data_IF_621354616961
#
_entry.id   IF_621354616961
#
_cell.length_a   1.000
_cell.length_b   1.000
_cell.length_c   1.000
_cell.angle_alpha   90.00
_cell.angle_beta   90.00
_cell.angle_gamma   90.00
#
_symmetry.space_group_name_H-M   'P 1'
#
loop_
_entity.id
_entity.type
_entity.pdbx_description
1 polymer ?
#
# COMPACT_ATOMS: atom_id res chain seq x y z
N UNK A 1 3.99 1.60 18.56
CA UNK A 1 2.79 2.56 19.48
C UNK A 1 1.48 2.63 18.87
N UNK A 2 0.56 2.51 19.74
CA UNK A 2 -0.84 2.11 19.79
C UNK A 2 -1.99 2.92 20.08
N UNK A 3 -2.72 3.40 18.74
CA UNK A 3 -3.85 4.16 18.32
C UNK A 3 -5.15 3.82 18.35
N UNK A 4 -6.41 4.09 19.01
CA UNK A 4 -8.13 3.19 19.40
C UNK A 4 -8.22 4.34 17.84
N UNK A 5 -8.75 3.49 16.98
CA UNK A 5 -9.73 3.66 16.05
C UNK A 5 -11.24 3.11 15.86
N UNK A 6 -11.59 3.50 16.84
CA UNK A 6 -12.95 3.09 17.40
C UNK A 6 -12.94 1.18 17.78
N UNK A 7 -13.17 0.30 16.75
CA UNK A 7 -13.25 -1.48 16.68
C UNK A 7 -12.10 -2.09 16.67
N UNK A 8 -10.88 -1.24 16.14
CA UNK A 8 -9.46 -1.66 16.25
C UNK A 8 -8.75 -1.10 16.51
N UNK A 9 -7.32 -1.34 17.14
CA UNK A 9 -6.35 -0.12 17.66
C UNK A 9 -4.94 -0.63 16.89
N UNK A 10 -4.96 0.40 16.05
CA UNK A 10 -3.73 -0.14 14.77
C UNK A 10 -2.25 0.62 15.69
N UNK A 11 -1.38 -0.55 15.13
CA UNK A 11 0.13 -0.19 15.57
C UNK A 11 0.52 1.02 14.54
N UNK A 12 1.57 1.72 15.25
CA UNK A 12 2.65 2.34 14.50
C UNK A 12 3.72 2.82 14.66
N UNK A 13 4.71 2.89 14.47
CA UNK A 13 5.83 3.35 14.33
C UNK A 13 6.63 5.01 13.98
N UNK A 14 7.55 5.56 14.81
CA UNK A 14 7.79 6.86 14.24
C UNK A 14 9.21 7.14 14.10
N UNK A 15 9.81 7.89 12.95
CA UNK A 15 11.21 8.04 12.32
C UNK A 15 11.19 9.28 12.05
N UNK A 16 12.25 9.83 12.56
CA UNK A 16 12.30 11.76 12.59
C UNK A 16 11.51 11.92 13.69
N UNK A 17 11.81 13.45 13.51
CA UNK A 17 11.74 14.34 14.62
C UNK A 17 10.38 15.20 13.87
N UNK A 18 9.04 15.41 15.18
CA UNK A 18 8.14 16.00 14.29
C UNK A 18 8.32 17.93 14.66
N UNK A 19 9.54 18.28 15.34
CA UNK A 19 9.67 19.74 14.81
C UNK A 19 11.04 19.78 14.74
N UNK A 20 11.69 20.73 13.62
CA UNK A 20 12.38 21.17 13.71
C UNK A 20 13.41 22.05 14.16
N UNK A 21 14.01 21.82 15.31
CA UNK A 21 14.87 22.30 16.51
C UNK A 21 16.63 23.11 15.83
N UNK A 22 16.88 22.76 14.53
CA UNK A 22 17.53 23.85 14.08
C UNK A 22 17.28 25.11 13.34
N UNK A 23 15.42 24.98 13.35
CA UNK A 23 14.98 26.32 12.52
C UNK A 23 14.33 27.37 13.80
N UNK A 24 15.29 28.47 13.24
CA UNK A 24 14.46 29.54 14.90
C UNK A 24 13.14 29.69 15.26
N UNK A 25 12.40 28.81 14.64
CA UNK A 25 10.72 29.21 15.16
C UNK A 25 10.58 27.58 15.56
N UNK A 26 11.47 26.39 15.79
CA UNK A 26 10.80 25.27 15.84
C UNK A 26 9.88 24.59 14.89
N UNK A 27 9.78 24.89 13.43
CA UNK A 27 9.37 24.79 12.65
C UNK A 27 8.64 23.52 13.01
N UNK A 28 7.31 23.05 12.28
CA UNK A 28 6.66 21.67 12.70
C UNK A 28 7.61 20.89 11.20
N UNK A 29 7.81 19.76 11.46
CA UNK A 29 8.19 19.13 10.11
C UNK A 29 6.64 18.42 9.70
N UNK A 30 6.46 18.16 8.44
CA UNK A 30 5.19 17.42 7.45
C UNK A 30 5.38 16.27 8.01
N UNK A 31 4.35 15.52 8.13
CA UNK A 31 4.10 13.96 8.45
C UNK A 31 3.93 13.37 7.58
N UNK A 32 4.87 12.36 7.46
CA UNK A 32 4.31 11.44 5.88
C UNK A 32 4.18 10.06 6.98
N UNK A 33 2.66 9.37 6.44
CA UNK A 33 1.81 8.14 6.49
C UNK A 33 2.16 7.24 5.61
N UNK A 34 3.25 6.09 5.86
CA UNK A 34 3.44 5.03 5.03
C UNK A 34 2.79 3.83 5.62
N UNK A 35 1.74 3.41 4.09
CA UNK A 35 0.89 2.48 4.19
C UNK A 35 1.69 1.05 3.47
N UNK A 36 1.52 0.54 4.06
CA UNK A 36 2.69 -1.16 3.17
C UNK A 36 1.57 -1.82 2.62
N UNK A 37 2.29 -2.51 1.81
CA UNK A 37 1.52 -3.92 0.36
C UNK A 37 1.36 -4.70 1.61
N UNK A 38 0.49 -5.89 0.54
CA UNK A 38 0.11 -7.04 1.17
C UNK A 38 -1.29 -7.47 0.33
N UNK A 39 -2.37 -7.52 1.37
CA UNK A 39 -2.57 -6.89 2.73
C UNK A 39 -2.02 -8.19 3.30
N UNK A 40 -1.83 -8.39 5.00
CA UNK A 40 -1.68 -8.99 5.46
C UNK A 40 0.10 -9.15 6.11
N UNK A 41 1.22 -8.14 5.71
CA UNK A 41 1.99 -7.95 6.33
C UNK A 41 2.14 -6.84 7.00
N UNK A 42 3.49 -6.61 7.37
CA UNK A 42 3.22 -5.20 8.45
C UNK A 42 4.12 -3.96 7.94
N UNK A 43 4.88 -3.03 8.80
CA UNK A 43 5.25 -1.96 7.73
C UNK A 43 6.48 -1.99 7.50
N UNK A 44 6.97 -3.11 8.58
CA UNK A 44 8.61 -3.99 8.60
C UNK A 44 8.87 -3.79 6.56
N UNK A 45 7.95 -4.08 5.86
CA UNK A 45 8.42 -4.26 4.25
C UNK A 45 8.65 -2.93 3.88
N UNK A 46 8.39 -2.06 4.38
CA UNK A 46 9.16 -0.41 3.55
C UNK A 46 10.01 -0.13 4.66
N UNK A 47 11.15 -0.67 5.74
CA UNK A 47 12.04 -0.40 6.28
C UNK A 47 13.17 -1.36 6.04
N UNK A 48 14.58 -0.59 6.00
CA UNK A 48 14.58 1.04 6.27
C UNK A 48 15.00 1.46 4.97
N UNK A 49 14.19 1.57 4.33
CA UNK A 49 14.32 2.61 2.81
C UNK A 49 13.51 3.85 2.90
N UNK A 50 12.49 3.95 3.26
CA UNK A 50 12.17 5.47 4.02
C UNK A 50 12.87 6.01 4.93
N UNK A 51 13.73 5.47 5.84
CA UNK A 51 14.32 5.87 6.99
C UNK A 51 14.98 7.43 6.55
N UNK A 52 15.54 7.28 5.58
CA UNK A 52 16.68 8.29 4.84
C UNK A 52 15.71 9.67 4.73
N UNK A 53 13.84 9.31 4.67
CA UNK A 53 13.28 11.55 4.58
C UNK A 53 12.97 11.65 6.20
N UNK A 54 13.99 11.01 6.72
CA UNK A 54 13.60 11.22 8.23
C UNK A 54 14.08 12.55 8.47
N UNK A 55 15.00 13.26 7.65
CA UNK A 55 15.37 14.71 7.92
C UNK A 55 14.86 15.58 7.62
N UNK A 56 13.63 15.50 6.71
CA UNK A 56 12.46 16.15 6.57
C UNK A 56 10.96 15.73 6.67
N UNK A 57 11.22 15.27 7.05
CA UNK A 57 9.35 14.18 7.61
C UNK A 57 9.84 13.87 8.92
N UNK A 58 8.89 14.19 9.71
CA UNK A 58 8.28 12.86 10.36
C UNK A 58 7.54 11.36 9.93
N UNK A 59 8.01 10.52 9.96
CA UNK A 59 7.81 9.58 9.59
C UNK A 59 6.73 8.55 10.06
N UNK A 60 5.45 7.94 9.78
CA UNK A 60 4.56 7.64 10.23
C UNK A 60 4.43 5.75 9.68
N UNK A 61 4.72 4.77 10.19
CA UNK A 61 4.79 3.45 9.31
C UNK A 61 3.57 2.94 10.02
N UNK A 62 2.48 2.27 9.22
CA UNK A 62 1.21 1.74 9.95
C UNK A 62 1.12 0.57 9.60
N UNK A 63 0.87 -0.10 10.74
CA UNK A 63 0.01 -1.82 10.58
C UNK A 63 -1.64 -1.49 9.99
N UNK A 64 -1.83 -1.68 8.88
CA UNK A 64 -3.31 -1.91 8.61
C UNK A 64 -4.31 -2.39 9.50
N UNK A 65 -5.72 -2.23 9.99
CA UNK A 65 -6.26 -2.99 10.77
C UNK A 65 -6.21 -4.57 10.22
N UNK A 66 -6.24 -5.50 11.31
CA UNK A 66 -5.95 -6.89 11.01
C UNK A 66 -4.60 -7.09 10.58
N UNK A 67 -3.56 -6.58 10.21
CA UNK A 67 -2.35 -6.67 9.66
C UNK A 67 -1.16 -6.40 10.85
N UNK A 68 -0.04 -7.22 10.90
CA UNK A 68 1.17 -7.53 11.61
C UNK A 68 0.78 -7.07 12.92
N UNK A 69 0.91 -5.98 14.27
CA UNK A 69 0.31 -6.02 15.16
C UNK A 69 -0.81 -5.21 15.34
N UNK A 70 -1.37 -4.66 14.74
CA UNK A 70 -2.57 -4.32 14.52
C UNK A 70 -3.62 -5.29 14.83
N UNK A 71 -4.84 -4.69 16.00
CA UNK A 71 -6.15 -5.10 15.69
C UNK A 71 -7.17 -5.35 14.89
N UNK A 72 -8.08 -5.93 14.80
CA UNK A 72 -9.87 -5.98 14.02
C UNK A 72 -9.96 -7.17 13.35
N UNK A 73 -11.57 -7.37 13.90
CA UNK A 73 -11.95 -8.32 13.38
C UNK A 73 -12.64 -8.54 11.66
N UNK A 74 -12.31 -9.73 11.69
CA UNK A 74 -12.67 -10.20 9.83
C UNK A 74 -13.64 -9.49 9.47
N UNK A 75 -14.77 -9.59 10.29
CA UNK A 75 -15.85 -8.49 9.48
C UNK A 75 -16.14 -7.28 8.87
N UNK A 76 -14.58 -6.12 9.69
CA UNK A 76 -14.57 -5.21 9.49
C UNK A 76 -12.72 -4.81 8.44
N UNK A 77 -12.67 -5.92 7.73
CA UNK A 77 -11.68 -5.90 6.61
C UNK A 77 -12.11 -5.53 5.26
N UNK A 78 -12.54 -4.82 4.95
CA UNK A 78 -12.78 -3.90 4.13
C UNK A 78 -12.35 -2.53 3.31
N UNK A 79 -12.58 -2.62 2.27
CA UNK A 79 -11.83 -0.93 1.85
C UNK A 79 -12.10 0.44 2.67
N UNK A 80 -13.57 0.72 2.57
CA UNK A 80 -13.84 1.83 3.19
C UNK A 80 -13.54 1.34 4.54
N UNK A 81 -13.69 0.87 5.56
CA UNK A 81 -12.90 0.36 7.20
C UNK A 81 -11.57 1.02 7.31
N UNK A 82 -10.50 0.61 5.68
CA UNK A 82 -9.23 1.29 6.04
C UNK A 82 -9.34 1.94 5.69
N UNK A 83 -9.46 2.53 4.95
CA UNK A 83 -9.34 4.23 4.31
C UNK A 83 -10.04 5.31 5.92
N UNK A 84 -11.36 4.65 6.70
CA UNK A 84 -11.93 5.52 7.69
C UNK A 84 -11.07 5.58 8.60
N UNK A 85 -10.49 4.29 9.05
CA UNK A 85 -9.16 4.11 9.98
C UNK A 85 -8.18 4.69 9.94
N UNK A 86 -7.73 5.43 8.68
CA UNK A 86 -6.60 6.47 8.40
C UNK A 86 -6.93 8.30 9.01
N UNK A 87 -8.51 8.28 8.69
CA UNK A 87 -9.05 9.50 9.08
C UNK A 87 -9.35 9.45 10.28
N UNK A 88 -9.55 8.78 11.43
CA UNK A 88 -9.96 8.64 12.64
C UNK A 88 -8.56 8.47 13.45
N UNK A 89 -7.38 7.60 12.86
CA UNK A 89 -5.84 7.87 13.10
C UNK A 89 -5.69 9.14 13.54
N UNK A 90 -5.60 10.15 11.98
CA UNK A 90 -4.93 11.70 12.05
C UNK A 90 -5.68 12.05 12.86
N UNK A 91 -6.99 11.77 13.07
CA UNK A 91 -8.06 12.45 13.79
C UNK A 91 -7.31 12.80 15.61
N UNK A 92 -6.88 11.25 15.51
CA UNK A 92 -6.72 10.83 16.91
C UNK A 92 -5.24 11.71 17.72
N UNK A 93 -4.55 11.92 16.80
CA UNK A 93 -2.87 11.79 16.82
C UNK A 93 -2.80 13.76 16.40
N UNK A 94 -3.86 14.17 15.79
CA UNK A 94 -3.45 15.70 15.04
C UNK A 94 -2.97 16.27 14.55
N UNK A 95 -3.12 14.81 13.48
CA UNK A 95 -2.03 15.08 12.20
C UNK A 95 -2.89 15.67 11.41
N UNK A 96 -2.77 16.96 10.35
CA UNK A 96 -3.17 17.52 9.57
C UNK A 96 -3.06 17.34 8.28
N UNK A 97 -3.69 16.82 7.34
CA UNK A 97 -3.26 16.33 5.63
C UNK A 97 -1.84 16.21 5.99
N UNK A 98 -1.43 15.10 6.24
CA UNK A 98 -0.31 14.34 5.76
C UNK A 98 0.45 14.33 4.36
N UNK A 99 1.31 13.83 3.99
CA UNK A 99 1.69 12.97 3.06
C UNK A 99 1.13 11.98 3.02
N UNK A 100 0.87 11.45 2.24
CA UNK A 100 0.34 10.03 2.61
C UNK A 100 0.83 8.73 1.03
N UNK A 101 1.84 8.09 1.61
CA UNK A 101 2.45 7.13 0.67
C UNK A 101 1.81 5.42 0.77
N UNK A 102 1.24 5.47 -0.19
CA UNK A 102 0.59 3.76 -0.14
C UNK A 102 1.47 3.02 -1.69
N UNK A 103 2.11 1.22 -0.57
CA UNK A 103 2.51 0.89 -1.78
C UNK A 103 1.50 -0.60 -1.95
N UNK A 104 1.13 -0.98 -3.47
CA UNK A 104 0.90 -2.23 -3.40
C UNK A 104 -1.14 -1.88 -2.99
N UNK A 105 -1.90 -3.08 -1.97
CA UNK A 105 -2.34 -3.04 -1.40
C UNK A 105 -2.78 -1.59 -0.28
N UNK A 106 -1.39 -1.03 0.16
CA UNK A 106 -1.69 0.51 1.25
C UNK A 106 -1.99 1.24 0.18
N UNK A 107 -1.66 1.49 -1.37
CA UNK A 107 -2.20 2.34 -2.53
C UNK A 107 -3.40 2.09 -2.82
N UNK A 108 -4.09 1.24 -2.79
CA UNK A 108 -5.34 1.07 -2.58
C UNK A 108 -6.00 1.79 -1.43
N UNK A 109 -5.83 1.50 -0.84
CA UNK A 109 -6.43 2.21 0.83
C UNK A 109 -6.04 3.68 1.15
N UNK A 110 -5.12 4.06 0.38
CA UNK A 110 -4.41 5.51 -0.05
C UNK A 110 -5.66 6.48 -0.73
N UNK A 111 -5.85 5.72 -2.02
CA UNK A 111 -6.79 6.38 -3.08
C UNK A 111 -7.80 6.03 -2.48
N UNK A 112 -8.57 5.03 -1.78
CA UNK A 112 -9.91 5.24 -1.21
C UNK A 112 -9.78 6.28 -0.05
N UNK A 113 -8.77 6.79 0.97
CA UNK A 113 -8.85 7.35 1.84
C UNK A 113 -8.75 8.86 1.28
N UNK A 114 -8.29 8.78 0.03
CA UNK A 114 -8.11 10.34 -0.75
C UNK A 114 -9.02 11.10 -1.67
N UNK A 115 -9.79 9.62 -1.71
CA UNK A 115 -11.04 10.14 -2.50
C UNK A 115 -12.00 10.75 -1.27
N UNK A 116 -12.65 9.47 -0.22
CA UNK A 116 -13.64 9.99 0.99
C UNK A 116 -13.08 10.81 1.70
N UNK A 117 -11.98 11.27 1.86
CA UNK A 117 -11.38 12.29 3.11
C UNK A 117 -10.53 13.31 2.42
N UNK A 118 -10.99 14.35 1.07
CA UNK A 118 -9.88 14.99 0.14
C UNK A 118 -9.47 16.25 0.85
N UNK A 119 -9.57 16.27 1.92
CA UNK A 119 -9.12 17.59 2.68
C UNK A 119 -7.98 16.52 3.99
N UNK A 120 -8.09 15.63 4.20
CA UNK A 120 -7.38 14.78 4.42
C UNK A 120 -5.91 14.54 4.40
N UNK A 121 -5.56 14.76 3.23
CA UNK A 121 -4.41 14.58 2.31
C UNK A 121 -3.81 15.98 1.43
N UNK A 122 -1.94 16.17 1.71
CA UNK A 122 -1.55 17.00 1.25
C UNK A 122 -0.88 16.75 -0.01
N UNK A 123 -0.40 15.75 -0.47
CA UNK A 123 -0.12 14.96 -1.40
C UNK A 123 0.00 13.80 -1.05
N UNK A 124 -0.65 12.34 -2.50
CA UNK A 124 -0.43 11.25 -2.52
C UNK A 124 0.30 10.71 -3.57
N UNK A 125 1.31 9.76 -2.72
CA UNK A 125 2.12 8.91 -3.25
C UNK A 125 2.04 7.55 -3.66
N UNK A 126 1.95 6.58 -4.98
CA UNK A 126 1.60 5.81 -5.14
C UNK A 126 2.54 4.53 -5.79
N UNK A 127 2.64 3.86 -5.21
CA UNK A 127 3.75 2.98 -5.60
C UNK A 127 2.98 1.54 -5.95
N UNK A 128 3.30 0.78 -7.35
CA UNK A 128 3.05 -0.25 -7.45
C UNK A 128 1.79 -0.77 -6.89
N UNK A 129 0.33 -0.25 -7.59
CA UNK A 129 -0.77 -0.23 -7.15
C UNK A 129 -1.73 0.19 -8.49
N UNK A 130 -3.14 -0.49 -7.76
CA UNK A 130 -3.84 -0.66 -8.86
C UNK A 130 -5.49 0.08 -8.21
N UNK A 131 -5.90 0.38 -9.80
CA UNK A 131 -7.49 1.38 -8.49
C UNK A 131 -8.54 0.49 -9.68
N UNK A 132 -8.17 -1.00 -10.28
CA UNK A 132 -8.92 -2.04 -11.00
C UNK A 132 -7.84 -3.15 -10.64
N UNK A 133 -7.88 -4.26 -10.24
CA UNK A 133 -7.26 -5.39 -10.67
C UNK A 133 -7.54 -5.80 -11.79
N UNK A 134 -6.44 -6.23 -12.68
CA UNK A 134 -6.18 -6.68 -14.23
C UNK A 134 -5.37 -8.46 -14.26
N UNK A 135 -5.93 -8.59 -13.76
CA UNK A 135 -5.78 -10.48 -13.71
C UNK A 135 -5.07 -10.95 -15.04
N UNK A 136 -5.62 -10.48 -15.72
CA UNK A 136 -4.69 -10.55 -17.45
C UNK A 136 -3.85 -10.35 -17.95
N UNK A 137 -3.26 -9.11 -17.64
CA UNK A 137 -2.43 -8.26 -17.65
C UNK A 137 -1.31 -9.02 -16.73
N UNK A 138 -1.60 -9.12 -15.00
CA UNK A 138 -0.62 -9.81 -14.36
C UNK A 138 -0.56 -11.13 -14.94
N UNK A 139 -1.10 -11.75 -15.41
CA UNK A 139 -1.02 -13.67 -16.05
C UNK A 139 0.39 -12.92 -17.15
N UNK A 140 0.03 -12.27 -18.31
CA UNK A 140 0.85 -12.27 -19.01
C UNK A 140 2.19 -11.80 -18.60
N UNK A 141 2.44 -10.97 -17.81
CA UNK A 141 3.68 -10.80 -16.98
C UNK A 141 4.38 -11.83 -16.04
N UNK A 142 3.50 -12.37 -15.45
CA UNK A 142 4.29 -13.61 -14.49
C UNK A 142 4.53 -14.70 -15.59
N UNK A 143 3.88 -14.87 -16.67
CA UNK A 143 4.37 -15.68 -17.85
C UNK A 143 5.92 -15.16 -18.32
N UNK A 144 6.07 -13.68 -18.97
CA UNK A 144 6.75 -13.39 -19.35
C UNK A 144 8.07 -13.56 -17.92
N UNK A 145 7.98 -13.31 -16.98
CA UNK A 145 8.98 -13.48 -15.75
C UNK A 145 9.18 -14.33 -15.55
N UNK A 146 8.22 -15.85 -15.07
CA UNK A 146 8.62 -17.09 -14.66
C UNK A 146 7.86 -18.18 -15.34
N UNK A 147 7.60 -18.21 -16.80
CA UNK A 147 6.87 -18.97 -17.38
C UNK A 147 5.65 -19.40 -17.15
N UNK A 148 5.19 -20.30 -17.58
CA UNK A 148 3.99 -21.10 -17.66
C UNK A 148 3.24 -21.71 -16.18
N UNK A 149 4.46 -22.01 -15.37
CA UNK A 149 4.12 -22.05 -14.06
C UNK A 149 3.71 -21.14 -13.02
N UNK A 150 4.77 -20.35 -13.21
CA UNK A 150 4.26 -18.72 -12.22
C UNK A 150 3.01 -18.71 -12.96
N UNK A 151 2.16 -18.11 -13.84
CA UNK A 151 1.20 -17.91 -14.50
C UNK A 151 -0.09 -18.73 -13.84
N UNK A 152 -0.01 -19.85 -13.95
CA UNK A 152 -0.86 -20.91 -13.99
C UNK A 152 -1.12 -20.93 -12.37
N UNK A 153 0.10 -20.19 -11.43
CA UNK A 153 -0.58 -20.01 -9.98
C UNK A 153 -0.69 -19.04 -9.54
N UNK A 154 -0.72 -17.51 -10.24
CA UNK A 154 -0.87 -16.30 -10.18
C UNK A 154 -2.09 -16.39 -10.07
N UNK A 155 -2.88 -17.16 -11.42
CA UNK A 155 -4.19 -17.24 -11.67
C UNK A 155 -5.09 -18.08 -10.76
N UNK A 156 -4.25 -19.26 -10.32
CA UNK A 156 -5.02 -20.34 -9.08
C UNK A 156 -5.50 -19.21 -7.86
N UNK A 157 -4.24 -18.58 -7.53
CA UNK A 157 -4.69 -17.25 -6.74
C UNK A 157 -5.32 -16.45 -6.44
N UNK A 158 -5.29 -15.84 -7.93
CA UNK A 158 -6.03 -14.36 -7.78
C UNK A 158 -7.59 -15.53 -8.38
N UNK A 159 -7.62 -16.07 -8.31
CA UNK A 159 -9.34 -16.43 -9.12
C UNK A 159 -10.21 -17.36 -8.17
N UNK A 160 -8.99 -18.14 -7.13
CA UNK A 160 -9.47 -18.72 -6.38
C UNK A 160 -9.05 -18.88 -5.17
N UNK A 161 -8.66 -18.03 -3.95
CA UNK A 161 -7.66 -17.48 -2.85
C UNK A 161 -8.39 -18.56 -1.97
N UNK A 162 -7.11 -19.09 -1.44
CA UNK A 162 -7.14 -20.08 0.07
C UNK A 162 -5.92 -19.80 0.47
N UNK A 163 -5.70 -20.09 1.80
CA UNK A 163 -3.90 -20.37 2.83
C UNK A 163 -2.98 -20.89 1.29
N UNK A 164 -3.34 -22.31 0.79
CA UNK A 164 -2.95 -23.29 0.17
C UNK A 164 -2.48 -22.87 -0.81
N UNK A 165 -2.78 -22.08 -1.92
CA UNK A 165 -2.74 -21.04 -2.93
C UNK A 165 -1.87 -19.68 -2.56
N UNK A 166 -2.34 -19.34 -1.41
CA UNK A 166 -1.21 -17.95 -1.19
C UNK A 166 0.55 -18.33 -0.58
N UNK A 167 0.26 -19.87 -0.05
CA UNK A 167 1.66 -20.35 0.29
C UNK A 167 2.22 -20.49 -0.94
N UNK A 168 1.70 -21.42 -1.84
CA UNK A 168 2.32 -21.50 -3.30
C UNK A 168 2.33 -20.59 -3.88
N UNK A 169 2.13 -19.38 -4.19
CA UNK A 169 2.39 -18.16 -4.47
C UNK A 169 3.54 -17.53 -4.13
N UNK A 170 3.50 -17.77 -2.91
CA UNK A 170 4.59 -17.08 -1.91
C UNK A 170 5.90 -17.91 -2.31
N UNK A 171 5.53 -19.33 -3.20
CA UNK A 171 7.39 -19.74 -3.47
C UNK A 171 7.51 -19.58 -4.59
N UNK A 172 6.30 -19.23 -5.69
CA UNK A 172 6.85 -19.21 -7.34
C UNK A 172 6.40 -18.15 -7.70
N UNK A 173 5.65 -17.19 -7.50
CA UNK A 173 5.51 -15.78 -7.88
C UNK A 173 6.33 -14.59 -6.69
N UNK A 174 6.08 -14.38 -5.79
CA UNK A 174 6.90 -13.65 -4.61
C UNK A 174 8.33 -13.73 -5.27
N UNK A 175 9.21 -14.26 -5.36
CA UNK A 175 10.60 -14.45 -6.17
C UNK A 175 10.52 -13.02 -7.57
N UNK A 176 9.32 -13.40 -7.94
CA UNK A 176 9.41 -12.32 -9.37
C UNK A 176 9.21 -11.12 -9.09
N UNK A 177 8.97 -10.64 -7.62
CA UNK A 177 8.94 -8.97 -7.31
C UNK A 177 10.23 -8.29 -7.23
N UNK A 178 11.32 -9.24 -7.26
CA UNK A 178 12.48 -8.92 -7.04
C UNK A 178 13.76 -8.87 -8.21
N UNK A 179 14.05 -7.52 -8.79
CA UNK A 179 15.06 -8.15 -9.65
C UNK A 179 16.85 -8.85 -8.91
N UNK A 180 16.48 -9.95 -9.45
CA UNK A 180 17.92 -10.73 -9.03
C UNK A 180 19.33 -9.95 -8.72
N UNK A 181 19.93 -9.00 -9.92
CA UNK A 181 20.40 -8.09 -10.22
C UNK A 181 20.46 -6.52 -8.96
N UNK A 182 19.51 -6.65 -8.49
CA UNK A 182 19.29 -5.21 -7.63
C UNK A 182 20.45 -5.79 -6.21
N UNK A 183 21.45 -4.71 -5.37
CA UNK A 183 21.78 -5.12 -4.24
C UNK A 183 20.89 -5.50 -3.17
N UNK A 184 20.79 -7.10 -2.67
CA UNK A 184 19.89 -7.50 -1.82
C UNK A 184 19.61 -6.62 -0.68
N UNK A 185 19.08 -6.24 -0.24
CA UNK A 185 18.94 -5.62 0.67
C UNK A 185 18.13 -6.37 1.66
N UNK A 186 18.22 -7.64 1.58
CA UNK A 186 17.84 -8.77 2.40
C UNK A 186 16.64 -9.27 2.26
N UNK A 187 16.03 -10.17 2.75
CA UNK A 187 14.78 -10.77 1.92
C UNK A 187 13.82 -9.73 3.40
N UNK A 188 13.03 -8.83 3.28
CA UNK A 188 13.07 -7.94 4.33
C UNK A 188 11.09 -8.90 4.77
N UNK A 189 10.61 -9.32 3.89
CA UNK A 189 9.55 -10.03 3.55
C UNK A 189 9.89 -11.13 4.59
N UNK A 190 10.83 -11.87 5.48
CA UNK A 190 11.07 -13.33 6.12
C UNK A 190 11.02 -12.78 7.71
N UNK A 191 10.82 -11.25 7.90
CA UNK A 191 10.80 -10.54 8.75
C UNK A 191 9.52 -9.91 9.49
N UNK A 192 8.84 -10.10 8.59
CA UNK A 192 7.29 -9.34 8.31
C UNK A 192 6.30 -10.74 8.98
N UNK A 193 5.37 -9.71 9.87
CA UNK A 193 4.28 -10.31 10.59
C UNK A 193 3.62 -11.11 9.53
N UNK A 194 3.50 -12.35 9.23
CA UNK A 194 1.92 -12.37 7.83
C UNK A 194 0.76 -12.70 8.66
N UNK A 195 -0.22 -12.42 7.59
CA UNK A 195 -2.14 -12.51 8.09
C UNK A 195 -2.02 -13.13 7.21
N UNK A 196 -2.19 -14.78 6.64
CA UNK A 196 -2.40 -14.89 5.69
C UNK A 196 -4.27 -14.97 4.99
N UNK A 197 -4.61 -15.02 6.46
CA UNK A 197 -6.03 -14.79 6.58
C UNK A 197 -6.70 -13.62 5.98
N UNK A 198 -5.95 -12.27 5.86
CA UNK A 198 -5.96 -10.87 6.09
C UNK A 198 -6.29 -11.21 3.91
N UNK A 199 -5.18 -11.42 3.60
CA UNK A 199 -4.97 -11.77 2.32
C UNK A 199 -6.14 -12.54 1.40
N UNK A 200 -5.98 -13.61 2.09
CA UNK A 200 -6.82 -14.35 1.27
C UNK A 200 -8.84 -14.27 1.17
N UNK A 201 -8.99 -13.14 2.13
CA UNK A 201 -10.16 -12.34 2.55
C UNK A 201 -10.21 -11.20 1.62
N UNK A 202 -9.11 -10.45 1.64
CA UNK A 202 -8.89 -9.26 0.57
C UNK A 202 -9.56 -10.01 -0.84
N UNK A 203 -8.75 -10.60 -1.26
CA UNK A 203 -8.42 -11.40 -2.61
C UNK A 203 -10.13 -12.03 -2.97
N UNK A 204 -10.46 -12.56 -1.80
CA UNK A 204 -11.98 -13.13 -2.07
C UNK A 204 -12.86 -12.00 -2.38
N UNK A 205 -12.89 -10.95 -1.25
CA UNK A 205 -14.33 -10.46 -0.97
C UNK A 205 -13.98 -9.00 -1.89
N UNK A 206 -13.14 -8.30 -1.73
CA UNK A 206 -12.84 -7.20 -2.20
C UNK A 206 -12.27 -6.71 -3.66
N UNK A 207 -11.14 -7.53 -3.70
CA UNK A 207 -10.77 -7.22 -5.24
C UNK A 207 -11.36 -7.40 -6.07
N UNK A 208 -11.66 -8.87 -6.01
CA UNK A 208 -12.34 -9.46 -7.07
C UNK A 208 -13.44 -8.40 -7.75
N UNK A 209 -14.28 -7.45 -7.05
CA UNK A 209 -14.98 -6.75 -7.69
C UNK A 209 -14.47 -5.09 -7.40
N UNK A 210 -13.23 -4.93 -7.23
CA UNK A 210 -12.85 -3.47 -6.80
C UNK A 210 -12.70 -2.64 -8.57
N UNK A 211 -13.11 -1.97 -8.41
CA UNK A 211 -12.85 -1.06 -9.49
C UNK A 211 -13.21 0.77 -8.89
N UNK A 212 -12.55 1.29 -8.83
CA UNK A 212 -12.08 2.50 -7.72
C UNK A 212 -11.88 3.97 -8.70
N UNK A 213 -12.29 3.60 -10.26
CA UNK A 213 -11.61 4.83 -11.43
C UNK A 213 -12.53 5.84 -11.21
N UNK A 214 -14.05 5.54 -10.94
CA UNK A 214 -15.09 6.28 -10.74
C UNK A 214 -14.61 7.60 -9.56
N UNK A 215 -14.48 6.76 -8.58
CA UNK A 215 -14.08 7.14 -7.22
C UNK A 215 -12.95 8.02 -7.16
N UNK A 216 -11.58 7.54 -7.70
CA UNK A 216 -10.55 8.60 -7.54
C UNK A 216 -10.19 9.79 -8.41
N UNK A 217 -11.40 9.68 -9.49
CA UNK A 217 -11.66 11.01 -10.00
C UNK A 217 -11.94 12.16 -9.34
N UNK A 218 -12.09 12.15 -8.63
CA UNK A 218 -12.23 12.93 -7.42
C UNK A 218 -11.06 13.79 -6.68
N UNK A 219 -10.34 12.99 -6.77
CA UNK A 219 -8.91 12.98 -6.52
C UNK A 219 -8.11 14.33 -6.39
N UNK A 220 -8.04 15.56 -6.19
CA UNK A 220 -7.66 17.16 -6.04
C UNK A 220 -6.13 17.26 -5.36
N UNK A 221 -5.74 16.37 -4.72
CA UNK A 221 -4.04 16.68 -4.10
C UNK A 221 -3.09 16.76 -5.27
N UNK A 222 -2.37 17.21 -5.31
CA UNK A 222 -1.18 16.72 -6.06
C UNK A 222 -0.42 15.03 -5.44
N UNK A 223 -0.84 14.68 -7.11
CA UNK A 223 -0.26 12.78 -6.78
C UNK A 223 1.12 12.79 -7.77
N UNK A 224 1.91 11.69 -7.06
CA UNK A 224 2.45 11.24 -8.28
C UNK A 224 2.40 9.29 -7.99
N UNK A 225 2.07 8.65 -8.86
CA UNK A 225 2.38 7.94 -9.19
C UNK A 225 3.49 7.04 -9.81
N UNK A 226 3.99 5.85 -9.07
CA UNK A 226 5.43 4.80 -9.49
C UNK A 226 4.98 3.52 -10.08
N UNK A 227 4.84 3.41 -10.79
CA UNK A 227 5.10 1.96 -11.47
C UNK A 227 6.68 0.99 -12.42
N UNK A 228 6.51 -0.32 -11.55
CA UNK A 228 7.84 -0.73 -12.40
C UNK A 228 6.88 -1.37 -13.85
N UNK A 229 8.03 -1.27 -14.64
CA UNK A 229 7.97 -1.49 -16.31
C UNK A 229 7.93 -3.12 -16.26
N UNK A 230 8.48 -4.04 -15.50
CA UNK A 230 8.39 -5.03 -15.43
C UNK A 230 7.56 -5.77 -14.11
N UNK A 231 6.40 -4.48 -13.26
CA UNK A 231 6.07 -5.63 -12.10
C UNK A 231 5.03 -6.55 -12.53
N UNK A 232 5.19 -7.65 -11.88
CA UNK A 232 4.35 -9.11 -12.09
C UNK A 232 3.09 -8.68 -11.58
N UNK A 233 2.61 -7.95 -10.97
CA UNK A 233 1.00 -7.66 -10.28
C UNK A 233 0.25 -6.38 -10.37
N UNK A 234 1.58 -5.50 -10.78
CA UNK A 234 0.39 -4.18 -11.00
C UNK A 234 1.42 -3.43 -12.18
N UNK A 235 1.15 -4.07 -12.96
CA UNK A 235 2.25 -3.78 -14.16
C UNK A 235 1.48 -2.43 -15.06
N UNK A 236 2.81 -2.07 -15.53
CA UNK A 236 2.32 -0.69 -16.16
C UNK A 236 0.68 -0.15 -16.72
N UNK A 237 0.25 -0.86 -17.16
CA UNK A 237 -1.60 -0.51 -17.49
C UNK A 237 -2.40 0.07 -16.45
N UNK A 238 -2.21 -0.61 -15.22
CA UNK A 238 -2.26 -0.48 -13.66
C UNK A 238 -2.03 1.12 -13.24
N UNK A 239 -1.13 1.64 -13.37
CA UNK A 239 -0.65 3.05 -13.04
C UNK A 239 -1.20 3.97 -14.30
N UNK A 240 -0.84 3.58 -16.09
CA UNK A 240 -1.95 4.53 -16.48
C UNK A 240 -3.40 4.21 -16.56
N UNK A 241 -3.96 3.60 -15.77
CA UNK A 241 -5.41 3.98 -15.72
C UNK A 241 -5.58 4.57 -14.27
N UNK A 242 -4.84 4.99 -13.42
CA UNK A 242 -4.62 5.32 -12.08
C UNK A 242 -4.61 6.56 -13.07
N UNK A 243 -3.23 7.17 -13.68
CA UNK A 243 -3.20 8.36 -14.30
C UNK A 243 -4.47 9.21 -15.28
N UNK A 244 -5.06 8.32 -16.14
CA UNK A 244 -5.85 8.56 -16.95
C UNK A 244 -7.21 8.96 -15.89
N UNK A 245 -7.67 8.24 -14.54
CA UNK A 245 -8.85 8.60 -13.94
C UNK A 245 -8.53 9.90 -12.92
N UNK A 246 -7.41 10.00 -12.56
CA UNK A 246 -6.77 11.13 -11.52
C UNK A 246 -7.11 12.50 -12.52
N UNK A 247 -6.09 12.52 -13.85
CA UNK A 247 -6.25 13.24 -14.76
C UNK A 247 -6.00 14.93 -15.03
N UNK A 248 -5.68 14.90 -13.66
CA UNK A 248 -5.20 16.27 -13.29
C UNK A 248 -3.78 16.19 -11.64
N UNK A 249 -3.11 17.53 -11.71
CA UNK A 249 -2.37 17.30 -10.72
C UNK A 249 -1.43 16.40 -10.69
N UNK A 250 -1.11 15.41 -11.55
CA UNK A 250 0.07 14.26 -11.62
C UNK A 250 1.08 13.91 -11.84
N UNK A 251 1.54 13.42 -11.49
CA UNK A 251 2.90 13.33 -12.22
C UNK A 251 3.38 11.23 -12.33
N UNK A 252 3.43 10.75 -13.25
CA UNK A 252 3.15 9.25 -13.68
C UNK A 252 4.79 9.12 -13.80
N UNK A 253 5.50 8.12 -13.23
CA UNK A 253 6.65 7.64 -13.64
C UNK A 253 7.23 5.68 -13.69
N UNK A 254 7.30 5.46 -14.38
CA UNK A 254 7.63 4.16 -14.48
C UNK A 254 9.52 3.95 -14.59
N UNK A 255 9.49 3.14 -14.00
CA UNK A 255 11.00 2.64 -13.69
C UNK A 255 11.58 0.97 -14.05
#
# INVERSE_FOLDING_TARGET
MFVDVGSARLFFDVVGQGLDAASATMAQRPVMILLHGGPGYDHSTLRPYFDRYSDTHQLIYLDHRGCGRSTGERDSWYLDQWADDIAVFCSRLGIEAPVVFGQSFGGMVAMHYAARHPAGVSRLILSSTAAQFRLDETEKMMRRLGGDEAAGVARQFFSNPSEDAYETYGKVCLPLYSNPDAPSAGNFRDRAIQRPEVAVHFFTDEMAHMDMRDEIAGITCPTLVIGGTIDPVTPPACSEAIAAAIGHNLSLIHI
#
